data_IF_309713943668
#
_entry.id   IF_309713943668
#
_cell.length_a   1.000
_cell.length_b   1.000
_cell.length_c   1.000
_cell.angle_alpha   90.00
_cell.angle_beta   90.00
_cell.angle_gamma   90.00
#
_symmetry.space_group_name_H-M   'P 1'
#
loop_
_entity.id
_entity.type
_entity.pdbx_description
1 polymer ?
#
# COMPACT_ATOMS: atom_id res chain seq x y z
N UNK A 1 18.59 -10.16 -2.26
CA UNK A 1 17.54 -9.38 -2.59
C UNK A 1 16.31 -10.43 -2.29
N UNK A 2 16.08 -11.61 -2.34
CA UNK A 2 14.89 -12.60 -2.10
C UNK A 2 14.76 -12.09 -0.69
N UNK A 3 15.62 -12.49 0.36
CA UNK A 3 15.43 -12.28 2.00
C UNK A 3 14.92 -11.26 2.38
N UNK A 4 14.98 -10.19 1.85
CA UNK A 4 14.62 -8.51 2.08
C UNK A 4 12.86 -8.72 1.81
N UNK A 5 12.49 -9.41 0.13
CA UNK A 5 11.39 -9.58 -0.08
C UNK A 5 10.37 -10.78 1.08
N UNK A 6 10.92 -11.42 1.59
CA UNK A 6 10.88 -13.19 2.35
C UNK A 6 10.44 -11.89 3.93
N UNK A 7 11.27 -11.24 4.30
CA UNK A 7 11.14 -10.64 5.57
C UNK A 7 9.99 -8.93 5.09
N UNK A 8 9.83 -8.75 4.19
CA UNK A 8 9.04 -7.65 4.29
C UNK A 8 7.38 -8.32 3.69
N UNK A 9 7.66 -9.01 3.50
CA UNK A 9 6.05 -9.98 3.49
C UNK A 9 5.85 -10.22 4.75
N UNK A 10 6.78 -10.96 5.49
CA UNK A 10 6.20 -11.10 6.63
C UNK A 10 5.66 -10.19 7.33
N UNK A 11 6.45 -8.90 7.69
CA UNK A 11 5.87 -7.96 8.51
C UNK A 11 5.07 -7.73 7.81
N UNK A 12 4.30 -7.25 6.45
CA UNK A 12 3.03 -6.79 5.67
C UNK A 12 1.96 -7.81 6.48
N UNK A 13 2.07 -9.66 6.26
CA UNK A 13 1.35 -10.10 7.30
C UNK A 13 0.84 -9.65 8.90
N UNK A 14 1.90 -9.95 9.56
CA UNK A 14 1.94 -9.36 10.56
C UNK A 14 0.85 -8.11 11.21
N UNK A 15 1.78 -7.20 10.52
CA UNK A 15 0.84 -5.86 10.49
C UNK A 15 -0.53 -6.11 10.09
N UNK A 16 -0.91 -7.01 9.28
CA UNK A 16 -2.40 -6.85 9.02
C UNK A 16 -2.96 -7.29 9.99
N UNK A 17 -2.35 -8.81 10.39
CA UNK A 17 -3.26 -9.30 11.39
C UNK A 17 -3.41 -8.45 12.56
N UNK A 18 -2.37 -7.72 13.05
CA UNK A 18 -2.63 -6.68 14.40
C UNK A 18 -3.46 -5.74 14.27
N UNK A 19 -3.95 -5.15 12.91
CA UNK A 19 -5.07 -4.54 12.81
C UNK A 19 -6.44 -5.17 12.39
N UNK A 20 -6.54 -6.63 11.96
CA UNK A 20 -7.31 -6.98 11.70
C UNK A 20 -7.93 -7.46 13.36
N UNK A 21 -7.07 -7.61 14.40
CA UNK A 21 -7.65 -7.83 15.74
C UNK A 21 -7.93 -6.58 16.15
N UNK A 22 -7.87 -5.37 15.93
CA UNK A 22 -8.03 -4.32 16.71
C UNK A 22 -9.29 -3.77 16.18
N UNK A 23 -9.50 -4.52 14.98
CA UNK A 23 -10.98 -4.12 14.07
C UNK A 23 -12.11 -4.64 14.92
N UNK A 24 -11.66 -6.44 14.84
CA UNK A 24 -12.39 -7.22 15.57
C UNK A 24 -13.10 -6.77 17.39
N UNK A 25 -11.87 -6.35 18.18
CA UNK A 25 -12.27 -5.81 19.20
C UNK A 25 -12.85 -4.27 19.29
N UNK A 26 -12.65 -3.86 18.26
CA UNK A 26 -13.45 -2.44 18.69
C UNK A 26 -14.50 -1.86 17.97
N UNK A 27 -15.45 -3.35 17.34
CA UNK A 27 -16.51 -3.99 16.73
C UNK A 27 -17.13 -4.66 18.28
N UNK A 28 -16.65 -5.43 18.87
CA UNK A 28 -16.33 -6.41 20.08
C UNK A 28 -16.80 -7.81 19.55
N UNK A 29 -16.23 -8.15 18.67
CA UNK A 29 -16.54 -9.61 17.31
C UNK A 29 -15.21 -10.02 17.56
N UNK A 30 -15.05 -11.54 17.68
CA UNK A 30 -13.16 -11.77 17.51
C UNK A 30 -13.04 -11.88 16.16
N UNK A 31 -12.16 -12.05 15.60
CA UNK A 31 -11.01 -12.58 14.79
C UNK A 31 -11.15 -14.03 14.58
N UNK A 32 -12.10 -14.27 13.26
CA UNK A 32 -12.16 -15.41 12.44
C UNK A 32 -11.00 -16.08 11.46
N UNK A 33 -11.72 -16.73 10.46
CA UNK A 33 -10.98 -17.66 9.58
C UNK A 33 -10.38 -16.67 8.60
N UNK A 34 -9.78 -16.83 8.15
CA UNK A 34 -8.86 -16.49 6.98
C UNK A 34 -9.64 -16.90 5.64
N UNK A 35 -10.29 -15.67 5.04
CA UNK A 35 -11.33 -16.15 3.92
C UNK A 35 -10.42 -15.97 2.53
N UNK A 36 -9.80 -15.06 2.72
CA UNK A 36 -8.09 -14.86 1.59
C UNK A 36 -7.20 -14.33 1.49
N UNK A 37 -6.35 -14.40 1.07
CA UNK A 37 -4.82 -13.81 1.45
C UNK A 37 -4.65 -13.30 -0.09
N UNK A 38 -3.79 -12.29 -0.85
CA UNK A 38 -3.76 -11.36 -1.64
C UNK A 38 -2.58 -11.00 -2.05
N UNK A 39 -1.21 -10.65 -2.38
CA UNK A 39 -0.14 -9.77 -2.73
C UNK A 39 -0.79 -9.38 -3.54
N UNK A 40 -1.00 -7.60 -3.34
CA UNK A 40 -1.08 -6.55 -4.28
C UNK A 40 0.17 -6.29 -4.57
N UNK A 41 0.25 -6.35 -6.05
CA UNK A 41 1.71 -5.87 -6.53
C UNK A 41 0.84 -4.55 -7.58
N UNK A 42 1.49 -3.18 -6.67
CA UNK A 42 1.83 -2.30 -7.29
C UNK A 42 2.52 -2.38 -8.77
N UNK A 43 1.89 -2.70 -9.62
CA UNK A 43 1.87 -2.63 -10.70
C UNK A 43 0.45 -2.80 -11.48
N UNK A 44 0.47 -1.46 -11.90
CA UNK A 44 -0.25 -0.55 -13.07
C UNK A 44 -0.26 0.75 -12.33
N UNK A 45 0.56 1.77 -11.76
CA UNK A 45 0.39 2.86 -12.33
C UNK A 45 -0.97 3.07 -13.60
N UNK A 46 -2.08 3.07 -13.39
CA UNK A 46 -2.98 3.58 -14.41
C UNK A 46 -2.03 5.15 -14.53
N UNK A 47 -1.56 5.76 -15.72
CA UNK A 47 -1.68 7.11 -15.83
C UNK A 47 -2.83 7.83 -15.51
N UNK A 48 -2.41 8.33 -14.58
CA UNK A 48 -4.01 9.54 -14.91
C UNK A 48 -4.23 10.20 -15.81
N UNK A 49 -4.69 10.18 -17.06
CA UNK A 49 -4.92 10.88 -18.43
C UNK A 49 -5.17 12.18 -17.68
N UNK A 50 -4.48 13.35 -17.90
CA UNK A 50 -4.70 14.52 -17.30
C UNK A 50 -5.85 15.08 -18.19
N UNK A 51 -6.95 15.81 -17.35
CA UNK A 51 -8.17 15.97 -17.68
C UNK A 51 -7.87 17.56 -18.20
N UNK A 52 -8.20 18.15 -19.13
CA UNK A 52 -7.90 19.33 -19.74
C UNK A 52 -7.52 20.52 -18.59
N UNK A 53 -8.75 20.24 -17.58
CA UNK A 53 -8.71 21.36 -16.18
C UNK A 53 -7.30 21.28 -15.55
N UNK A 54 -6.52 19.88 -15.46
CA UNK A 54 -5.86 19.55 -14.07
C UNK A 54 -4.70 20.14 -15.23
N UNK A 55 -4.38 20.37 -16.64
CA UNK A 55 -3.14 21.21 -17.34
C UNK A 55 -2.92 22.47 -17.13
N UNK A 56 -4.32 23.28 -17.17
CA UNK A 56 -4.02 24.53 -16.95
C UNK A 56 -4.06 25.08 -15.53
N UNK A 57 -4.44 23.94 -14.47
CA UNK A 57 -4.08 24.66 -13.13
C UNK A 57 -2.08 24.24 -12.84
N UNK A 58 -2.28 23.06 -13.72
CA UNK A 58 -0.60 23.02 -13.11
C UNK A 58 0.85 24.07 -14.13
N UNK A 59 -0.05 24.64 -15.24
CA UNK A 59 0.92 25.96 -15.99
C UNK A 59 0.97 26.96 -15.39
N UNK A 60 -0.21 27.22 -14.46
CA UNK A 60 -0.91 28.44 -13.50
C UNK A 60 0.24 28.59 -12.09
N UNK A 61 0.80 27.12 -11.94
CA UNK A 61 1.15 27.02 -10.36
C UNK A 61 2.74 27.08 -10.91
N UNK A 62 3.47 27.76 -11.18
CA UNK A 62 4.75 27.66 -11.95
C UNK A 62 5.95 27.14 -10.65
N UNK A 63 5.86 25.67 -10.36
CA UNK A 63 7.05 25.28 -9.32
C UNK A 63 7.37 24.20 -10.21
N UNK A 64 8.60 24.47 -10.49
CA UNK A 64 9.30 22.72 -11.03
C UNK A 64 10.00 22.67 -9.27
N UNK A 65 9.11 21.64 -9.17
CA UNK A 65 9.64 21.09 -7.91
C UNK A 65 11.01 20.55 -8.43
N UNK A 66 12.33 20.70 -8.40
CA UNK A 66 13.48 19.99 -8.64
C UNK A 66 13.31 18.82 -7.36
N UNK A 67 12.64 17.58 -8.00
CA UNK A 67 12.95 16.56 -7.20
C UNK A 67 14.02 15.69 -6.92
N UNK A 68 15.21 16.13 -5.64
CA UNK A 68 16.34 15.97 -5.98
C UNK A 68 16.27 14.56 -5.90
N UNK A 69 17.47 14.04 -7.31
CA UNK A 69 17.93 12.54 -7.69
C UNK A 69 19.01 12.46 -6.67
N UNK A 70 18.36 11.70 -5.72
CA UNK A 70 19.68 11.12 -4.41
C UNK A 70 19.57 9.74 -4.86
N UNK A 71 20.95 9.57 -6.00
CA UNK A 71 21.50 8.44 -6.32
C UNK A 71 21.56 7.82 -4.89
N UNK A 72 20.96 6.24 -4.65
CA UNK A 72 21.47 5.10 -3.71
C UNK A 72 20.21 4.27 -3.09
N UNK A 73 18.64 4.53 -3.25
CA UNK A 73 18.22 3.62 -2.66
C UNK A 73 16.64 3.49 -3.06
N UNK A 74 16.57 2.51 -3.27
CA UNK A 74 14.95 1.92 -4.00
C UNK A 74 13.98 1.66 -2.90
N UNK A 75 13.29 1.97 -2.71
CA UNK A 75 11.92 1.23 -1.67
C UNK A 75 11.61 0.42 -2.10
N UNK A 76 11.59 -0.63 -1.43
CA UNK A 76 11.31 -1.98 -1.24
C UNK A 76 9.79 -2.08 -0.34
N UNK A 77 8.47 -2.18 -1.44
CA UNK A 77 7.06 -2.41 -0.44
C UNK A 77 6.41 -3.56 -1.08
N UNK A 78 5.64 -4.12 0.20
CA UNK A 78 5.10 -5.31 -0.58
C UNK A 78 3.44 -4.67 0.43
N UNK A 79 2.44 -5.27 -0.30
CA UNK A 79 1.43 -4.35 0.51
C UNK A 79 0.69 -5.69 -0.10
N UNK A 80 0.10 -6.47 1.43
CA UNK A 80 -0.95 -7.41 1.50
C UNK A 80 -2.18 -7.40 2.14
N UNK A 81 -3.34 -8.05 1.27
CA UNK A 81 -4.48 -8.00 1.38
C UNK A 81 -5.18 -8.86 1.51
N UNK A 82 -5.29 -9.12 3.16
CA UNK A 82 -5.78 -9.97 3.72
C UNK A 82 -7.54 -10.42 4.12
N UNK A 83 -8.28 -10.99 4.07
CA UNK A 83 -9.79 -11.09 4.41
C UNK A 83 -10.19 -12.16 5.38
N UNK A 84 -10.87 -11.57 6.53
CA UNK A 84 -11.18 -12.33 7.91
C UNK A 84 -12.66 -12.84 7.61
N UNK A 85 -13.13 -13.69 8.45
CA UNK A 85 -14.64 -13.49 8.97
C UNK A 85 -14.65 -12.75 10.35
N UNK A 86 -15.69 -12.84 10.82
CA UNK A 86 -15.81 -12.72 12.27
C UNK A 86 -16.06 -14.26 12.85
N UNK A 87 -16.13 -13.99 14.39
CA UNK A 87 -16.52 -15.16 14.77
C UNK A 87 -17.70 -14.52 15.26
#
# INVERSE_FOLDING_TARGET
>A
MEALLWQARADAVAEAITKAEEYADSTGRDLGEVISVREVTSGTAIPTVPTAYDSLRARSAGVSSTVPIRGGRSPLEVTVAVVWSFA
#
